data_IF_993977442706
#
_entry.id   IF_993977442706
#
_cell.length_a   1.000
_cell.length_b   1.000
_cell.length_c   1.000
_cell.angle_alpha   90.00
_cell.angle_beta   90.00
_cell.angle_gamma   90.00
#
_symmetry.space_group_name_H-M   'P 1'
#
loop_
_entity.id
_entity.type
_entity.pdbx_description
1 polymer ?
#
# COMPACT_ATOMS: atom_id res chain seq x y z
N UNK A 1 16.35 25.08 -22.34
CA UNK A 1 17.37 24.38 -21.30
C UNK A 1 16.94 23.90 -20.46
N UNK A 2 16.75 22.39 -20.36
CA UNK A 2 16.51 21.79 -19.40
C UNK A 2 17.52 21.58 -17.96
N UNK A 3 16.44 21.69 -17.25
CA UNK A 3 17.23 21.81 -15.92
C UNK A 3 16.47 20.75 -14.70
N UNK A 4 16.94 19.97 -13.76
CA UNK A 4 16.09 19.09 -12.88
C UNK A 4 17.28 18.98 -11.50
N UNK A 5 16.64 19.11 -10.46
CA UNK A 5 17.29 18.93 -9.02
C UNK A 5 18.22 18.06 -9.37
N UNK A 6 19.58 17.77 -8.35
CA UNK A 6 20.30 17.25 -8.43
C UNK A 6 19.53 15.33 -7.73
N UNK A 7 18.83 15.42 -6.49
CA UNK A 7 18.31 14.35 -6.42
C UNK A 7 16.96 13.91 -7.11
N UNK A 8 16.34 14.96 -8.32
CA UNK A 8 15.54 14.21 -9.22
C UNK A 8 15.67 13.52 -9.95
N UNK A 9 16.05 11.77 -9.75
CA UNK A 9 16.47 10.79 -10.62
C UNK A 9 15.55 10.41 -11.66
N UNK A 10 14.03 10.76 -11.43
CA UNK A 10 13.18 10.58 -12.35
C UNK A 10 13.21 11.39 -13.45
N UNK A 11 13.32 12.36 -13.11
CA UNK A 11 13.85 13.51 -14.62
C UNK A 11 14.63 13.20 -14.79
N UNK A 12 16.07 13.06 -14.34
CA UNK A 12 17.52 12.64 -15.01
C UNK A 12 16.96 11.30 -16.04
N UNK A 13 16.52 10.08 -15.49
CA UNK A 13 16.22 8.82 -16.09
C UNK A 13 15.05 9.12 -17.55
N UNK A 14 13.97 9.95 -17.28
CA UNK A 14 13.37 10.45 -17.81
C UNK A 14 13.87 11.17 -19.09
N UNK A 15 14.53 12.20 -19.38
CA UNK A 15 15.46 13.12 -20.22
C UNK A 15 16.67 12.37 -20.74
N UNK A 16 17.38 11.33 -19.90
CA UNK A 16 18.41 10.33 -20.26
C UNK A 16 17.75 9.38 -21.23
N UNK A 17 16.58 8.97 -21.03
CA UNK A 17 15.57 7.63 -22.09
C UNK A 17 15.18 8.46 -23.22
N UNK A 18 14.51 9.84 -23.14
CA UNK A 18 14.07 10.64 -24.56
C UNK A 18 15.15 10.70 -25.42
N UNK A 19 16.33 11.16 -24.85
CA UNK A 19 17.82 11.31 -25.82
C UNK A 19 17.86 10.17 -26.87
N UNK A 20 17.62 8.78 -25.73
CA UNK A 20 17.87 7.41 -26.64
C UNK A 20 16.93 7.05 -27.41
N UNK A 21 15.65 7.76 -26.80
CA UNK A 21 14.52 6.92 -27.68
C UNK A 21 14.01 8.13 -28.94
N UNK A 22 15.02 9.04 -29.22
CA UNK A 22 14.91 9.81 -30.51
C UNK A 22 16.45 9.75 -31.01
N UNK A 23 16.91 8.87 -30.85
CA UNK A 23 18.22 8.13 -31.60
C UNK A 23 19.57 9.43 -31.47
N UNK A 24 19.28 10.33 -30.48
CA UNK A 24 20.25 11.26 -30.53
C UNK A 24 21.59 10.78 -29.84
N UNK A 25 21.57 9.46 -28.83
CA UNK A 25 22.53 9.18 -28.02
C UNK A 25 22.41 7.78 -27.61
N UNK A 26 23.44 6.55 -27.60
CA UNK A 26 22.95 5.32 -27.54
C UNK A 26 23.32 5.36 -26.39
N UNK A 27 22.70 4.30 -25.51
CA UNK A 27 22.60 3.56 -24.23
C UNK A 27 23.90 3.76 -23.30
N UNK A 28 24.77 2.87 -24.51
CA UNK A 28 26.57 3.06 -23.91
C UNK A 28 26.96 3.86 -23.83
N UNK A 29 26.65 5.25 -24.37
CA UNK A 29 27.02 6.11 -24.06
C UNK A 29 26.69 7.36 -22.38
N UNK A 30 25.35 7.18 -22.21
CA UNK A 30 24.86 7.19 -21.27
C UNK A 30 25.77 6.60 -19.61
N UNK A 31 26.14 5.41 -20.11
CA UNK A 31 26.48 4.31 -19.08
C UNK A 31 27.98 4.51 -18.51
N UNK A 32 28.36 5.28 -19.84
CA UNK A 32 29.97 5.72 -19.38
C UNK A 32 29.88 7.53 -19.26
N UNK A 33 29.06 8.49 -19.81
CA UNK A 33 28.89 9.95 -19.66
C UNK A 33 28.35 9.49 -17.94
N UNK A 34 27.57 9.08 -17.74
CA UNK A 34 27.06 9.82 -16.23
C UNK A 34 27.10 8.27 -14.73
N UNK A 35 28.17 6.99 -15.30
CA UNK A 35 28.70 6.28 -14.01
C UNK A 35 27.41 5.40 -14.13
N UNK A 36 26.51 5.59 -14.76
CA UNK A 36 25.16 4.50 -14.00
C UNK A 36 25.14 3.40 -14.77
N UNK A 37 24.88 2.44 -13.90
CA UNK A 37 24.73 0.74 -14.61
C UNK A 37 23.75 0.76 -15.79
N UNK A 38 24.38 0.03 -16.74
CA UNK A 38 23.68 -0.03 -18.00
C UNK A 38 22.28 -0.92 -17.98
N UNK A 39 21.72 -2.12 -16.49
CA UNK A 39 20.56 -2.15 -16.50
C UNK A 39 19.60 -1.26 -16.11
N UNK A 40 19.85 -0.07 -15.42
CA UNK A 40 18.99 0.84 -14.82
C UNK A 40 18.74 1.62 -16.40
N UNK A 41 19.55 2.13 -17.23
CA UNK A 41 19.15 2.93 -18.13
C UNK A 41 18.56 1.76 -19.53
N UNK A 42 18.54 0.86 -19.52
CA UNK A 42 17.65 -0.53 -20.03
C UNK A 42 16.38 -0.06 -19.90
N UNK A 43 16.11 -0.30 -18.32
CA UNK A 43 14.76 -0.25 -17.97
C UNK A 43 14.11 1.35 -18.21
N UNK A 44 14.92 1.98 -18.40
CA UNK A 44 14.26 3.39 -18.21
C UNK A 44 14.19 3.65 -19.18
N UNK A 45 14.55 3.18 -20.33
CA UNK A 45 14.02 3.26 -21.94
C UNK A 45 12.92 2.62 -22.20
N UNK A 46 13.04 1.23 -21.65
CA UNK A 46 11.65 0.16 -21.69
C UNK A 46 10.52 1.02 -21.28
N UNK A 47 11.02 1.58 -19.87
CA UNK A 47 9.95 2.34 -19.04
C UNK A 47 8.95 3.45 -20.20
N UNK A 48 9.79 4.26 -20.60
CA UNK A 48 9.44 5.33 -21.53
C UNK A 48 8.59 4.39 -22.97
N UNK A 49 9.07 3.24 -23.20
CA UNK A 49 8.47 2.65 -24.54
C UNK A 49 7.33 2.69 -23.92
N UNK A 50 6.70 1.89 -23.26
CA UNK A 50 6.01 1.33 -22.86
C UNK A 50 4.67 1.95 -21.81
N UNK A 51 5.36 2.98 -21.03
CA UNK A 51 4.45 3.53 -20.36
C UNK A 51 4.46 5.18 -20.72
N UNK A 52 5.17 5.30 -21.38
CA UNK A 52 5.48 6.98 -21.66
C UNK A 52 6.37 7.81 -20.34
N UNK A 53 5.68 9.42 -20.68
CA UNK A 53 6.41 10.19 -19.50
C UNK A 53 5.56 9.53 -18.32
N UNK A 54 4.22 8.82 -18.28
CA UNK A 54 3.55 8.65 -17.44
C UNK A 54 4.23 7.36 -16.13
N UNK A 55 4.64 6.55 -16.80
CA UNK A 55 5.50 5.77 -16.33
C UNK A 55 6.60 5.95 -15.11
N UNK A 56 7.21 7.65 -15.54
CA UNK A 56 8.33 7.80 -14.78
C UNK A 56 7.18 9.39 -13.23
N UNK A 57 6.68 9.92 -13.78
CA UNK A 57 5.86 10.51 -13.03
C UNK A 57 4.34 10.07 -12.28
N UNK A 58 3.83 9.14 -12.56
CA UNK A 58 2.67 8.84 -11.45
C UNK A 58 3.39 8.13 -10.31
N UNK A 59 2.47 8.64 -9.40
CA UNK A 59 2.72 8.12 -8.07
C UNK A 59 2.47 6.94 -7.65
N UNK A 60 3.60 6.02 -7.98
CA UNK A 60 3.69 4.87 -7.28
C UNK A 60 2.84 4.58 -6.16
N UNK A 61 1.08 4.10 -5.92
CA UNK A 61 0.94 3.67 -5.18
C UNK A 61 1.23 2.57 -4.82
N UNK A 62 2.51 2.42 -4.43
CA UNK A 62 3.29 1.32 -3.54
C UNK A 62 2.43 1.04 -2.18
N UNK A 63 1.29 0.28 -2.40
CA UNK A 63 0.88 -0.12 -1.98
C UNK A 63 1.41 -1.17 -1.07
N UNK A 64 2.22 -0.74 0.13
CA UNK A 64 2.33 -2.49 0.60
C UNK A 64 1.09 -3.39 0.53
N UNK A 65 1.23 -4.70 -0.08
CA UNK A 65 0.61 -5.83 -0.11
C UNK A 65 0.15 -5.73 1.22
N UNK A 66 -1.30 -5.86 1.87
CA UNK A 66 -1.90 -6.57 2.88
C UNK A 66 -1.80 -8.05 3.10
N UNK A 67 -0.69 -8.13 2.69
CA UNK A 67 -0.90 -9.83 2.49
C UNK A 67 -1.20 -10.63 3.81
N UNK A 68 -1.55 -9.59 4.84
CA UNK A 68 -2.21 -10.53 6.43
C UNK A 68 -3.73 -10.12 6.48
N UNK A 69 -3.93 -9.52 5.36
CA UNK A 69 -5.36 -8.64 5.65
C UNK A 69 -6.12 -8.95 4.13
N UNK A 70 -6.22 -10.32 4.31
CA UNK A 70 -6.73 -10.44 2.38
C UNK A 70 -8.47 -10.61 2.72
N UNK A 71 -9.01 -9.76 1.51
CA UNK A 71 -10.56 -9.35 1.67
C UNK A 71 -11.44 -10.30 2.01
N UNK A 72 -10.76 -12.02 2.26
CA UNK A 72 -11.52 -12.96 3.13
C UNK A 72 -10.97 -12.88 4.06
N UNK A 73 -10.20 -13.23 4.43
CA UNK A 73 -9.37 -12.89 6.16
C UNK A 73 -10.16 -11.51 6.44
N UNK A 74 -10.38 -10.38 6.03
CA UNK A 74 -11.03 -9.18 6.52
C UNK A 74 -12.42 -9.26 6.72
N UNK A 75 -13.25 -9.83 5.84
CA UNK A 75 -15.04 -10.47 5.68
C UNK A 75 -14.68 -11.48 7.23
N UNK A 76 -13.86 -12.18 7.56
CA UNK A 76 -13.80 -13.34 8.70
C UNK A 76 -13.63 -12.75 9.94
N UNK A 77 -13.06 -11.42 10.23
CA UNK A 77 -12.32 -10.72 11.43
C UNK A 77 -13.46 -10.22 11.31
N UNK A 78 -14.30 -9.46 10.32
CA UNK A 78 -15.28 -8.19 10.48
C UNK A 78 -16.33 -9.15 11.21
N UNK A 79 -17.13 -10.08 11.00
CA UNK A 79 -18.31 -10.78 10.86
C UNK A 79 -17.50 -11.48 12.62
N UNK A 80 -16.13 -11.29 13.13
CA UNK A 80 -15.98 -11.34 14.76
C UNK A 80 -16.49 -10.93 15.70
N UNK A 81 -15.95 -9.42 14.87
CA UNK A 81 -16.12 -8.26 15.37
C UNK A 81 -17.24 -7.92 15.71
N UNK A 82 -17.83 -7.70 14.76
CA UNK A 82 -19.52 -7.53 15.12
C UNK A 82 -20.13 -8.53 15.88
N UNK A 83 -19.68 -9.56 15.81
CA UNK A 83 -20.31 -10.80 17.12
C UNK A 83 -19.98 -10.24 18.30
N UNK A 84 -19.01 -9.01 18.93
CA UNK A 84 -18.36 -8.65 19.99
C UNK A 84 -17.52 -9.36 20.97
N UNK A 85 -16.88 -9.77 19.89
CA UNK A 85 -15.53 -11.05 20.28
C UNK A 85 -14.08 -9.72 20.60
N UNK A 86 -13.73 -9.86 21.54
CA UNK A 86 -12.61 -9.14 21.57
C UNK A 86 -11.27 -9.33 20.55
N UNK A 87 -10.72 -8.24 20.32
CA UNK A 87 -10.05 -7.87 19.11
C UNK A 87 -8.22 -8.49 19.52
N UNK A 88 -8.29 -9.55 21.06
CA UNK A 88 -7.12 -10.30 21.38
C UNK A 88 -7.48 -12.07 20.85
N UNK A 89 -9.13 -12.04 21.02
CA UNK A 89 -9.20 -13.39 20.53
C UNK A 89 -9.31 -13.88 19.46
N UNK A 90 -10.00 -12.99 18.69
CA UNK A 90 -9.75 -13.05 16.92
C UNK A 90 -8.89 -13.04 16.71
N UNK A 91 -7.67 -12.17 17.10
CA UNK A 91 -6.05 -12.65 16.59
C UNK A 91 -5.69 -13.76 16.71
N UNK A 92 -6.16 -14.38 18.40
CA UNK A 92 -5.61 -15.89 18.49
C UNK A 92 -6.16 -16.93 17.29
N UNK A 93 -7.91 -16.76 17.12
CA UNK A 93 -8.26 -17.36 15.83
C UNK A 93 -7.87 -17.50 14.44
N UNK A 94 -7.55 -16.47 14.09
CA UNK A 94 -6.97 -16.32 12.48
C UNK A 94 -5.37 -16.48 12.31
N UNK A 95 -4.50 -16.47 14.15
CA UNK A 95 -2.91 -16.01 13.24
C UNK A 95 -2.69 -14.92 12.96
N UNK A 96 -3.24 -13.39 13.42
CA UNK A 96 -3.01 -12.42 13.09
C UNK A 96 -2.51 -11.31 14.85
N UNK A 97 -1.52 -10.74 14.77
CA UNK A 97 -1.03 -10.51 15.43
C UNK A 97 -2.14 -9.21 16.02
N UNK A 98 -2.41 -8.91 17.26
CA UNK A 98 -3.56 -7.79 17.77
C UNK A 98 -3.49 -6.68 17.07
N UNK A 99 -1.88 -6.13 17.40
CA UNK A 99 -1.34 -4.68 16.46
C UNK A 99 -2.03 -4.68 14.65
N UNK A 100 -1.76 -5.66 14.31
CA UNK A 100 -2.66 -5.81 12.96
C UNK A 100 -3.78 -5.53 12.50
N UNK A 101 -4.72 -6.01 13.64
CA UNK A 101 -5.87 -5.95 13.11
C UNK A 101 -6.29 -4.42 13.64
N UNK A 102 -5.42 -3.83 15.20
CA UNK A 102 -5.48 -2.52 15.57
C UNK A 102 -5.35 -1.54 14.66
N UNK A 103 -4.14 -1.61 13.59
CA UNK A 103 -4.37 -1.08 12.43
C UNK A 103 -5.06 -0.96 11.47
N UNK A 104 -5.69 -1.76 11.01
CA UNK A 104 -6.72 -1.96 10.67
C UNK A 104 -7.97 -1.27 10.55
N UNK A 105 -8.12 -1.46 11.99
CA UNK A 105 -9.43 -0.59 12.29
C UNK A 105 -8.65 1.06 12.41
N UNK A 106 -7.82 1.53 12.59
CA UNK A 106 -7.42 2.83 12.86
C UNK A 106 -6.92 3.23 11.25
N UNK A 107 -6.54 2.44 10.46
CA UNK A 107 -7.14 2.82 8.84
C UNK A 107 -8.42 2.62 8.09
N UNK A 108 -9.27 2.36 9.02
CA UNK A 108 -10.63 3.34 8.41
C UNK A 108 -11.08 1.03 7.49
N UNK A 109 -10.12 0.64 7.81
CA UNK A 109 -10.31 -1.23 6.72
C UNK A 109 -11.37 -1.71 7.71
N UNK A 110 -11.22 -1.87 9.12
CA UNK A 110 -12.36 -2.89 9.32
C UNK A 110 -13.00 -1.80 10.55
N UNK A 111 -14.33 -2.36 11.07
CA UNK A 111 -14.89 -1.13 11.28
C UNK A 111 -15.01 -1.55 13.16
N UNK A 112 -14.92 -1.01 13.60
CA UNK A 112 -14.92 -0.90 15.44
C UNK A 112 -16.60 -0.67 15.71
N UNK A 113 -17.70 -1.62 16.13
CA UNK A 113 -19.05 -1.06 16.64
C UNK A 113 -18.79 -0.64 17.54
N UNK A 114 -19.41 0.80 17.75
CA UNK A 114 -19.27 1.56 19.20
C UNK A 114 -19.97 0.32 20.15
N UNK A 115 -19.54 0.14 21.15
CA UNK A 115 -20.04 -0.40 22.33
C UNK A 115 -21.61 0.21 22.57
N UNK A 116 -22.61 -0.38 22.29
CA UNK A 116 -23.63 0.48 22.84
C UNK A 116 -23.70 -0.05 24.17
N UNK A 117 -23.76 0.55 24.88
CA UNK A 117 -24.25 0.89 26.19
C UNK A 117 -25.41 0.31 26.65
N UNK A 118 -26.21 -0.53 27.25
CA UNK A 118 -27.48 -0.59 28.01
C UNK A 118 -27.24 -2.20 26.80
N UNK A 119 -27.92 -3.25 26.86
CA UNK A 119 -28.74 -3.57 28.25
C UNK A 119 -28.36 -4.47 28.71
N UNK A 120 -28.47 -4.83 30.25
CA UNK A 120 -28.49 -5.61 31.14
C UNK A 120 -28.70 -5.13 32.53
N UNK A 121 -29.86 -4.61 32.65
CA UNK A 121 -30.09 -4.74 33.90
C UNK A 121 -31.71 -4.53 34.29
N UNK A 122 -32.23 -5.63 34.32
CA UNK A 122 -34.05 -6.04 35.04
C UNK A 122 -34.14 -7.48 34.57
N UNK A 123 -33.63 -8.15 35.58
CA UNK A 123 -33.76 -9.19 36.12
C UNK A 123 -33.66 -9.19 37.12
N UNK A 124 -34.31 -8.76 38.42
CA UNK A 124 -34.80 -9.14 39.89
C UNK A 124 -35.67 -8.20 40.44
N UNK A 125 -37.24 -8.51 39.98
CA UNK A 125 -38.44 -9.16 41.34
C UNK A 125 -39.21 -10.12 40.61
N UNK A 126 -38.40 -11.28 41.16
CA UNK A 126 -39.65 -12.24 41.27
C UNK A 126 -40.74 -11.60 42.46
N UNK A 127 -41.24 -11.65 42.68
CA UNK A 127 -43.04 -11.85 43.35
C UNK A 127 -44.11 -11.80 42.59
N UNK A 128 -44.76 -13.06 42.63
CA UNK A 128 -45.99 -13.73 42.54
C UNK A 128 -46.33 -14.30 43.74
N UNK A 129 -47.73 -14.88 44.01
CA UNK A 129 -48.54 -13.34 44.38
C UNK A 129 -48.84 -13.20 45.64
#
# INVERSE_FOLDING_TARGET
>A
MFSHEEDDLESFRFITSQLVVGGNVKQQQIVKAFGVSAISVKRSVKRLREHGPKGFFRQSARTRSAHVLTPEVKAKVQKCLERGQSVSETGKKFNIKSSTIHKAIQSGQLEKKKRQKALRSKETKVSVP
#
